data_IF_471503387515
#
_entry.id   IF_471503387515
#
_cell.length_a   1.000
_cell.length_b   1.000
_cell.length_c   1.000
_cell.angle_alpha   90.00
_cell.angle_beta   90.00
_cell.angle_gamma   90.00
#
_symmetry.space_group_name_H-M   'P 1'
#
loop_
_entity.id
_entity.type
_entity.pdbx_description
1 polymer ?
#
# COMPACT_ATOMS: atom_id res chain seq x y z
N UNK A 1 19.57 40.30 24.11
CA UNK A 1 20.08 38.19 23.54
C UNK A 1 18.36 38.07 23.39
N UNK A 2 17.39 38.61 23.15
CA UNK A 2 16.31 38.18 22.49
C UNK A 2 16.24 38.03 20.83
N UNK A 3 16.60 38.69 20.33
CA UNK A 3 16.00 39.03 18.82
C UNK A 3 16.91 37.09 18.16
N UNK A 4 17.98 36.61 18.39
CA UNK A 4 18.14 35.60 17.67
C UNK A 4 17.54 34.31 18.20
N UNK A 5 16.67 34.30 19.28
CA UNK A 5 15.84 33.35 19.33
C UNK A 5 14.44 33.09 18.75
N UNK A 6 13.88 34.50 18.18
CA UNK A 6 12.92 34.86 17.44
C UNK A 6 12.99 34.44 16.12
N UNK A 7 14.33 34.75 15.44
CA UNK A 7 14.76 34.60 13.98
C UNK A 7 14.95 32.99 13.70
N UNK A 8 14.99 32.30 14.98
CA UNK A 8 15.30 31.13 15.08
C UNK A 8 14.15 30.06 15.16
N UNK A 9 12.87 30.78 15.53
CA UNK A 9 11.50 29.87 15.56
C UNK A 9 11.01 30.49 14.41
N UNK A 10 11.10 31.59 13.78
CA UNK A 10 10.09 32.11 12.62
C UNK A 10 10.98 30.72 11.71
N UNK A 11 12.51 30.77 11.54
CA UNK A 11 12.74 29.54 10.69
C UNK A 11 12.66 27.86 10.37
N UNK A 12 12.40 28.13 11.78
CA UNK A 12 12.11 26.28 12.33
C UNK A 12 10.62 26.01 11.94
N UNK A 13 9.56 27.55 11.84
CA UNK A 13 8.57 27.31 11.08
C UNK A 13 8.16 27.49 9.70
N UNK A 14 9.00 28.13 8.84
CA UNK A 14 8.95 28.10 7.88
C UNK A 14 9.53 26.78 6.93
N UNK A 15 10.35 26.03 8.25
CA UNK A 15 11.19 24.80 7.73
C UNK A 15 9.56 23.48 7.87
N UNK A 16 9.16 23.75 8.82
CA UNK A 16 8.35 22.99 9.08
C UNK A 16 6.90 23.10 8.17
N UNK A 17 6.78 23.99 7.90
CA UNK A 17 5.69 24.28 6.74
C UNK A 17 5.95 23.74 5.30
N UNK A 18 7.21 23.86 5.36
CA UNK A 18 7.91 23.12 3.93
C UNK A 18 7.85 22.14 3.88
N UNK A 19 8.19 21.62 5.06
CA UNK A 19 8.22 19.83 4.80
C UNK A 19 7.05 19.53 5.34
N UNK A 20 5.62 19.98 5.88
CA UNK A 20 4.59 19.46 5.56
C UNK A 20 3.85 19.89 4.07
N UNK A 21 4.26 20.55 3.55
CA UNK A 21 3.94 21.17 2.00
C UNK A 21 4.44 19.83 1.15
N UNK A 22 5.67 19.60 1.35
CA UNK A 22 6.50 18.64 0.45
C UNK A 22 5.51 17.05 0.77
N UNK A 23 5.46 16.86 2.09
CA UNK A 23 4.86 15.48 2.30
C UNK A 23 3.46 15.64 1.50
N UNK A 24 2.73 16.28 1.84
CA UNK A 24 1.21 16.81 0.66
C UNK A 24 1.22 16.92 -0.80
N UNK A 25 2.70 16.49 -1.07
CA UNK A 25 2.63 16.61 -2.52
C UNK A 25 3.14 15.64 -2.87
N UNK A 26 3.45 14.43 -1.87
CA UNK A 26 4.24 13.26 -2.04
C UNK A 26 3.00 12.05 -3.01
N UNK A 27 3.58 11.66 -4.00
CA UNK A 27 2.62 10.61 -4.85
C UNK A 27 2.31 9.46 -3.94
N UNK A 28 1.12 9.38 -3.09
CA UNK A 28 0.41 8.66 -3.13
C UNK A 28 0.09 7.46 -3.71
N UNK A 29 0.19 6.18 -3.52
CA UNK A 29 -0.43 5.03 -4.31
C UNK A 29 -1.58 5.63 -4.80
N UNK A 30 -2.78 6.12 -4.91
CA UNK A 30 -3.70 6.23 -5.14
C UNK A 30 -3.88 7.29 -6.41
N UNK A 31 -2.77 8.66 -6.53
CA UNK A 31 -2.21 9.39 -7.99
C UNK A 31 -1.44 8.48 -8.75
N UNK A 32 -1.28 6.91 -8.52
CA UNK A 32 -0.47 6.26 -9.45
C UNK A 32 -1.06 5.09 -10.52
N UNK A 33 -2.10 5.48 -10.93
CA UNK A 33 -3.12 4.86 -12.18
C UNK A 33 -2.67 3.12 -12.27
N UNK A 34 -0.92 3.11 -12.67
CA UNK A 34 -0.45 1.88 -13.32
C UNK A 34 -0.32 0.98 -12.06
N UNK A 35 -0.44 1.81 -10.50
CA UNK A 35 -0.62 0.24 -9.67
C UNK A 35 -2.09 0.18 -9.50
N UNK A 36 -3.14 1.33 -9.23
CA UNK A 36 -4.30 0.80 -8.92
C UNK A 36 -5.08 -0.27 -10.15
N UNK A 37 -4.93 0.61 -11.45
CA UNK A 37 -5.48 -0.36 -12.75
C UNK A 37 -4.62 -1.35 -12.80
N UNK A 38 -3.73 -2.46 -12.16
CA UNK A 38 -2.61 -3.39 -12.14
C UNK A 38 -3.81 -4.49 -11.77
N UNK A 39 -4.09 -5.92 -12.34
CA UNK A 39 -4.43 -6.90 -12.06
C UNK A 39 -3.40 -7.72 -11.50
N UNK A 40 -3.44 -8.22 -10.12
CA UNK A 40 -2.53 -8.81 -9.74
C UNK A 40 -3.10 -10.21 -9.23
N UNK A 41 -1.94 -11.26 -9.66
CA UNK A 41 -2.23 -12.60 -9.14
C UNK A 41 -2.18 -12.78 -7.36
N UNK A 42 -2.92 -12.82 -6.90
CA UNK A 42 -3.47 -13.18 -5.58
C UNK A 42 -3.11 -15.04 -5.26
N UNK A 43 -1.98 -15.77 -4.66
CA UNK A 43 -1.95 -17.00 -4.23
C UNK A 43 -2.46 -17.21 -2.80
N UNK A 44 -3.41 -18.30 -2.27
CA UNK A 44 -4.11 -18.39 -0.99
C UNK A 44 -2.94 -19.29 -0.51
N UNK A 45 -2.39 -18.59 1.13
CA UNK A 45 -2.44 -19.54 1.86
C UNK A 45 -3.04 -20.93 2.16
N UNK A 46 -2.13 -21.65 2.97
CA UNK A 46 -2.16 -23.04 3.34
C UNK A 46 -3.57 -23.10 4.14
N UNK A 47 -5.09 -23.76 3.68
CA UNK A 47 -6.55 -23.51 4.37
C UNK A 47 -6.90 -22.33 4.43
N UNK A 48 -6.39 -21.65 3.52
CA UNK A 48 -7.21 -20.21 3.33
C UNK A 48 -7.76 -20.26 1.74
N UNK A 49 -9.18 -19.58 1.78
CA UNK A 49 -9.46 -19.17 0.61
C UNK A 49 -10.25 -18.36 0.49
N UNK A 50 -10.09 -17.38 -0.69
CA UNK A 50 -10.31 -16.12 -1.52
C UNK A 50 -12.10 -16.11 -1.66
N UNK A 51 -12.77 -15.40 -1.51
CA UNK A 51 -14.16 -14.81 -2.39
C UNK A 51 -14.07 -14.26 -3.17
N UNK A 52 -15.18 -14.31 -4.33
CA UNK A 52 -15.23 -13.34 -4.64
C UNK A 52 -16.18 -11.94 -4.32
N UNK A 53 -15.25 -10.42 -5.04
CA UNK A 53 -15.62 -9.48 -4.30
C UNK A 53 -15.14 -9.10 -3.18
N UNK A 54 -14.36 -10.04 -2.26
CA UNK A 54 -13.60 -9.91 -0.65
C UNK A 54 -12.80 -8.53 -0.98
N UNK A 55 -12.29 -8.44 -0.15
CA UNK A 55 -11.64 -7.12 0.18
C UNK A 55 -11.10 -7.44 1.55
N UNK A 56 -9.29 -7.03 1.04
CA UNK A 56 -8.69 -7.61 1.78
C UNK A 56 -7.85 -6.73 1.56
N UNK A 57 -6.45 -6.55 2.46
CA UNK A 57 -5.81 -5.48 2.78
C UNK A 57 -4.33 -6.30 2.14
N UNK A 58 -3.70 -5.45 1.56
CA UNK A 58 -1.96 -5.95 1.20
C UNK A 58 -1.11 -5.34 1.77
N UNK A 59 0.16 -5.80 2.51
CA UNK A 59 1.17 -5.20 3.28
C UNK A 59 2.51 -5.92 2.48
N UNK A 60 3.67 -4.43 2.61
CA UNK A 60 5.00 -5.40 2.52
C UNK A 60 5.27 -6.19 3.94
N UNK A 61 5.63 -7.08 3.04
CA UNK A 61 6.28 -7.98 4.47
C UNK A 61 7.43 -7.38 5.09
N UNK A 62 7.71 -7.37 6.43
CA UNK A 62 9.10 -6.78 7.09
C UNK A 62 10.43 -6.77 6.24
N UNK A 63 10.56 -7.82 5.30
CA UNK A 63 11.39 -8.24 4.76
C UNK A 63 11.50 -7.22 3.36
N UNK A 64 10.76 -6.63 3.17
CA UNK A 64 10.23 -6.12 2.23
C UNK A 64 10.70 -6.46 0.70
N UNK A 65 10.02 -7.92 0.85
CA UNK A 65 10.30 -9.03 -0.56
C UNK A 65 9.06 -9.53 -1.20
N UNK A 66 7.88 -9.70 -0.27
CA UNK A 66 6.59 -10.35 -0.36
C UNK A 66 5.56 -9.32 -0.15
N UNK A 67 4.66 -9.31 -0.80
CA UNK A 67 3.47 -8.59 -0.56
C UNK A 67 2.18 -9.66 -0.11
N UNK A 68 1.87 -9.75 1.35
CA UNK A 68 1.11 -10.33 2.08
C UNK A 68 -0.38 -9.60 1.75
N UNK A 69 -1.24 -10.67 1.93
CA UNK A 69 -2.40 -10.30 2.04
C UNK A 69 -3.25 -10.63 3.35
N UNK A 70 -4.18 -9.92 3.87
CA UNK A 70 -4.45 -10.17 5.06
C UNK A 70 -6.14 -9.75 5.19
N UNK A 71 -6.48 -10.68 5.93
CA UNK A 71 -7.56 -10.55 6.46
C UNK A 71 -8.02 -10.27 8.00
N UNK A 72 -8.16 -8.75 8.32
CA UNK A 72 -7.97 -8.51 9.72
C UNK A 72 -6.53 -8.59 10.27
N UNK A 73 -6.65 -9.15 10.96
CA UNK A 73 -5.40 -9.83 11.37
C UNK A 73 -4.43 -10.92 10.83
N UNK A 74 -5.77 -11.74 10.17
CA UNK A 74 -4.79 -13.05 9.98
C UNK A 74 -4.24 -12.65 8.40
N UNK A 75 -2.90 -13.32 8.27
CA UNK A 75 -2.58 -13.46 6.86
C UNK A 75 -3.22 -14.41 6.12
N UNK A 76 -3.63 -14.47 4.81
CA UNK A 76 -4.66 -15.23 4.28
C UNK A 76 -3.90 -15.92 2.66
N UNK A 77 -3.05 -15.35 2.31
CA UNK A 77 -1.93 -15.43 1.26
C UNK A 77 -1.29 -14.42 0.90
N UNK A 78 -0.63 -14.39 -0.48
CA UNK A 78 0.36 -13.65 -1.06
C UNK A 78 -0.11 -13.22 -2.35
N UNK A 79 0.91 -11.58 -2.57
CA UNK A 79 0.69 -11.57 -4.38
C UNK A 79 2.13 -11.90 -4.58
N UNK A 80 1.52 -12.63 -5.93
CA UNK A 80 2.95 -13.53 -6.55
C UNK A 80 3.38 -12.71 -7.83
N UNK A 81 4.66 -12.82 -8.42
CA UNK A 81 4.53 -12.39 -10.07
C UNK A 81 5.42 -11.36 -10.13
N UNK A 82 5.59 -10.49 -11.48
CA UNK A 82 6.15 -9.29 -11.55
C UNK A 82 5.09 -7.98 -11.17
N UNK A 83 3.77 -8.20 -11.01
CA UNK A 83 2.97 -7.11 -10.53
C UNK A 83 3.29 -6.82 -8.95
N UNK A 84 3.78 -8.23 -8.06
CA UNK A 84 4.16 -8.01 -6.97
C UNK A 84 5.22 -6.87 -6.45
N UNK A 85 6.17 -7.22 -7.52
CA UNK A 85 7.28 -5.81 -7.40
C UNK A 85 7.00 -4.42 -7.20
N UNK A 86 6.27 -4.20 -8.29
CA UNK A 86 5.42 -2.44 -8.53
C UNK A 86 4.70 -2.38 -7.74
N UNK A 87 4.15 -3.03 -6.99
CA UNK A 87 3.26 -3.15 -5.57
C UNK A 87 3.75 -2.52 -4.44
N UNK A 88 4.78 -3.62 -4.62
CA UNK A 88 6.13 -3.51 -3.08
C UNK A 88 6.69 -2.06 -3.11
N UNK A 89 7.27 -2.19 -4.17
CA UNK A 89 8.20 -0.33 -4.37
C UNK A 89 7.25 0.97 -4.13
N UNK A 90 5.65 0.23 -4.92
CA UNK A 90 4.46 1.43 -4.06
C UNK A 90 4.36 1.55 -2.65
N UNK A 91 4.10 0.28 -1.90
CA UNK A 91 3.76 0.22 -0.71
C UNK A 91 5.15 0.83 -0.04
N UNK A 92 6.42 0.80 -0.36
CA UNK A 92 7.31 1.07 0.18
C UNK A 92 8.49 2.52 -0.04
N UNK A 93 7.60 3.11 -1.28
CA UNK A 93 8.01 4.58 -1.65
C UNK A 93 7.00 5.76 -1.37
N UNK A 94 5.57 5.06 -0.80
CA UNK A 94 5.16 6.41 -0.02
C UNK A 94 5.08 6.30 1.41
N UNK A 95 4.68 7.48 2.28
CA UNK A 95 4.39 7.85 3.46
C UNK A 95 2.95 7.24 3.66
N UNK A 96 2.16 6.38 3.09
CA UNK A 96 1.09 5.39 3.02
C UNK A 96 1.66 4.59 4.37
N UNK A 97 0.72 3.90 5.32
CA UNK A 97 1.03 3.13 6.07
C UNK A 97 2.00 1.79 6.14
N UNK A 98 2.25 1.70 4.86
CA UNK A 98 2.80 0.03 4.01
C UNK A 98 1.45 -0.74 3.88
N UNK A 99 -0.09 -0.15 3.96
CA UNK A 99 -0.62 -0.63 4.04
C UNK A 99 -1.96 -0.19 2.61
N UNK A 100 -2.36 -1.51 2.03
CA UNK A 100 -3.53 -0.52 0.43
C UNK A 100 -4.57 -1.84 0.80
N UNK A 101 -6.20 -1.71 0.16
CA UNK A 101 -6.89 -2.52 0.22
C UNK A 101 -7.07 -2.90 -1.31
N UNK A 102 -7.42 -3.99 -1.34
CA UNK A 102 -7.40 -5.24 -2.64
C UNK A 102 -8.95 -5.45 -2.61
N UNK A 103 -9.60 -6.05 -3.84
CA UNK A 103 -10.82 -6.45 -4.29
C UNK A 103 -10.42 -7.29 -5.34
N UNK A 104 -10.65 -8.79 -4.46
CA UNK A 104 -10.87 -9.75 -5.11
C UNK A 104 -11.63 -9.68 -6.45
N UNK A 105 -11.25 -9.87 -7.54
CA UNK A 105 -12.46 -9.79 -8.54
C UNK A 105 -12.83 -11.07 -8.78
N UNK A 106 -11.65 -12.50 -9.29
CA UNK A 106 -11.63 -13.65 -10.08
C UNK A 106 -11.21 -14.34 -8.76
N UNK A 107 -11.45 -15.83 -8.73
CA UNK A 107 -10.97 -16.90 -8.12
C UNK A 107 -11.06 -18.20 -8.72
N UNK A 108 -9.94 -18.72 -9.12
CA UNK A 108 -10.08 -20.05 -9.53
C UNK A 108 -10.28 -20.85 -8.95
N UNK A 109 -11.50 -21.41 -9.26
CA UNK A 109 -12.02 -23.15 -8.46
C UNK A 109 -11.20 -24.12 -8.40
N UNK A 110 -9.94 -24.48 -9.19
CA UNK A 110 -9.45 -25.30 -9.61
C UNK A 110 -8.05 -25.17 -8.61
N UNK A 111 -7.43 -24.04 -8.59
CA UNK A 111 -6.33 -23.74 -8.03
C UNK A 111 -6.41 -23.24 -6.85
N UNK A 112 -7.63 -22.32 -6.13
CA UNK A 112 -7.62 -21.48 -5.38
C UNK A 112 -6.75 -19.73 -5.61
N UNK A 113 -5.86 -19.81 -6.96
CA UNK A 113 -5.62 -18.66 -7.18
C UNK A 113 -6.36 -17.62 -7.14
N UNK A 114 -6.46 -16.34 -6.96
CA UNK A 114 -6.95 -15.36 -6.95
C UNK A 114 -6.83 -14.25 -8.31
N UNK A 115 -7.31 -13.14 -8.84
CA UNK A 115 -7.04 -11.97 -9.27
C UNK A 115 -7.49 -10.73 -8.44
N UNK A 116 -6.68 -9.91 -7.94
CA UNK A 116 -7.04 -8.84 -7.27
C UNK A 116 -6.71 -7.51 -7.40
N UNK A 117 -7.34 -6.28 -7.58
CA UNK A 117 -7.02 -5.20 -8.05
C UNK A 117 -7.67 -3.92 -6.43
N UNK A 118 -6.47 -3.27 -7.13
CA UNK A 118 -6.68 -2.18 -5.72
C UNK A 118 -7.75 -1.44 -5.68
N UNK A 119 -8.28 -1.40 -4.62
CA UNK A 119 -9.61 -0.89 -3.98
C UNK A 119 -9.36 0.78 -3.78
N UNK A 120 -9.50 1.71 -4.95
CA UNK A 120 -9.90 2.91 -4.30
C UNK A 120 -10.66 3.23 -2.96
N UNK A 121 -10.40 3.90 -1.99
CA UNK A 121 -11.30 4.08 -0.73
C UNK A 121 -11.92 5.02 -1.38
N UNK A 122 -13.45 4.86 -1.20
CA UNK A 122 -14.33 5.97 -1.74
C UNK A 122 -14.87 6.75 -0.91
#
# INVERSE_FOLDING_TARGET
MGDNFLKRQVRNFQKGRDLATAEMSEPTLFTRPEVVNTVYTARPGENCQFSNGEILFVVASENGRSAVLARGHQSVGQIEGDGAKALLAALNDTGAAGVAQVRITEVSGLSGVAKAVIAKDQ
#
